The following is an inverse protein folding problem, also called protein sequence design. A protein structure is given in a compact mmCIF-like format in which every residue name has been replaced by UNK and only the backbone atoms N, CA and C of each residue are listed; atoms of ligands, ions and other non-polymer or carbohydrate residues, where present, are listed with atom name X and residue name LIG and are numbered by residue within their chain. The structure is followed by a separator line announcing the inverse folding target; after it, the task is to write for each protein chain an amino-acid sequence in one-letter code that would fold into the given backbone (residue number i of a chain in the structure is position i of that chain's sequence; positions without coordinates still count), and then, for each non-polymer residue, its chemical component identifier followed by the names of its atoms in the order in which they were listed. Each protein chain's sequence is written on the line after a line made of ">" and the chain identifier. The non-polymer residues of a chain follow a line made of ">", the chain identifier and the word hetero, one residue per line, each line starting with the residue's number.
data_IF_671369109537
#
_entry.id   IF_671369109537
#
_cell.length_a   1.000
_cell.length_b   1.000
_cell.length_c   1.000
_cell.angle_alpha   90.00
_cell.angle_beta   90.00
_cell.angle_gamma   90.00
#
_symmetry.space_group_name_H-M   'P 1'
#
loop_
_entity.id
_entity.type
_entity.pdbx_description
1 polymer ?
#
# COMPACT_ATOMS: atom_id res chain seq x y z
N UNK A 1 -38.17 0.49 13.22
CA UNK A 1 -36.55 -0.35 12.46
C UNK A 1 -36.00 0.24 11.30
N UNK A 2 -35.22 0.87 11.32
CA UNK A 2 -34.22 1.89 10.90
C UNK A 2 -33.30 1.31 10.51
N UNK A 3 -33.35 0.96 8.74
CA UNK A 3 -32.32 0.43 8.43
C UNK A 3 -30.77 1.87 7.92
N UNK A 4 -29.81 1.13 8.49
CA UNK A 4 -28.50 2.28 8.08
C UNK A 4 -27.66 1.59 7.27
N UNK A 5 -28.01 0.92 6.81
CA UNK A 5 -26.93 0.16 5.85
C UNK A 5 -26.37 0.69 4.40
N UNK A 6 -27.10 1.67 3.95
CA UNK A 6 -26.67 2.50 2.46
C UNK A 6 -25.31 3.15 2.52
N UNK A 7 -24.79 3.77 3.48
CA UNK A 7 -23.71 5.04 3.30
C UNK A 7 -22.40 4.78 3.27
N UNK A 8 -22.22 3.40 4.26
CA UNK A 8 -20.40 3.01 4.38
C UNK A 8 -20.22 2.52 2.66
N UNK A 9 -20.68 1.65 2.00
CA UNK A 9 -20.79 0.91 0.61
C UNK A 9 -20.47 1.81 0.06
N UNK A 10 -21.25 3.30 -0.05
CA UNK A 10 -20.42 4.04 -1.09
C UNK A 10 -19.41 4.35 -0.87
N UNK A 11 -18.89 5.07 0.50
CA UNK A 11 -17.50 5.56 0.99
C UNK A 11 -16.90 4.63 0.34
N UNK A 12 -17.08 3.45 0.92
CA UNK A 12 -15.99 2.37 0.03
C UNK A 12 -15.42 2.11 -1.02
N UNK A 13 -17.06 2.18 -1.81
CA UNK A 13 -17.15 2.08 -3.73
C UNK A 13 -15.77 3.81 -4.39
N UNK A 14 -16.39 4.90 -3.32
CA UNK A 14 -15.02 6.08 -3.69
C UNK A 14 -14.00 5.99 -3.34
N UNK A 15 -13.52 5.08 -1.87
CA UNK A 15 -12.76 5.23 -2.05
C UNK A 15 -11.83 4.35 -2.53
N UNK A 16 -12.18 2.98 -3.37
CA UNK A 16 -11.75 2.23 -4.01
C UNK A 16 -11.62 3.02 -5.54
N UNK A 17 -12.39 3.81 -5.88
CA UNK A 17 -12.28 4.72 -7.23
C UNK A 17 -11.61 5.68 -7.22
N UNK A 18 -10.80 6.38 -5.92
CA UNK A 18 -9.53 7.50 -5.88
C UNK A 18 -8.51 6.69 -6.09
N UNK A 19 -8.24 5.67 -5.18
CA UNK A 19 -7.14 4.34 -5.35
C UNK A 19 -6.76 4.12 -6.60
N UNK A 20 -7.54 3.51 -7.41
CA UNK A 20 -7.58 3.61 -8.72
C UNK A 20 -7.36 4.63 -9.93
N UNK A 21 -7.92 5.47 -9.58
CA UNK A 21 -7.60 6.57 -10.54
C UNK A 21 -5.97 7.54 -10.26
N UNK A 22 -5.36 7.52 -9.05
CA UNK A 22 -3.80 7.69 -8.84
C UNK A 22 -3.02 6.86 -9.40
N UNK A 23 -3.16 5.89 -9.88
CA UNK A 23 -2.47 4.96 -10.74
C UNK A 23 -2.01 4.94 -11.78
N UNK A 24 -2.67 5.93 -12.72
CA UNK A 24 -2.55 6.43 -14.51
C UNK A 24 -1.72 7.07 -14.43
N UNK A 25 -1.13 8.41 -13.57
CA UNK A 25 -0.88 9.54 -13.54
C UNK A 25 0.80 9.62 -14.13
N UNK A 26 1.30 8.41 -13.89
CA UNK A 26 2.92 8.10 -13.51
C UNK A 26 3.27 8.11 -15.79
N UNK A 27 2.41 8.42 -16.60
CA UNK A 27 3.52 8.29 -17.79
C UNK A 27 3.70 9.28 -18.03
N UNK A 28 5.72 9.50 -17.67
CA UNK A 28 6.18 10.09 -18.53
C UNK A 28 6.70 10.67 -20.00
N UNK A 29 6.18 11.83 -20.08
CA UNK A 29 6.15 12.50 -21.24
C UNK A 29 7.51 12.25 -22.29
N UNK A 30 7.51 12.44 -23.08
CA UNK A 30 8.83 12.46 -23.65
C UNK A 30 9.44 13.67 -23.33
N UNK A 31 10.66 14.25 -22.73
CA UNK A 31 11.49 14.79 -22.73
C UNK A 31 12.06 15.33 -24.28
N UNK A 32 11.58 16.72 -24.38
CA UNK A 32 12.13 17.83 -25.71
C UNK A 32 13.90 17.67 -25.51
N UNK A 33 13.95 18.73 -26.78
CA UNK A 33 15.39 18.85 -26.87
C UNK A 33 16.72 19.05 -25.83
N UNK A 34 17.38 18.54 -25.48
CA UNK A 34 18.68 18.34 -24.48
C UNK A 34 18.43 19.45 -23.69
N UNK A 35 18.19 19.61 -22.56
CA UNK A 35 18.17 20.67 -21.53
C UNK A 35 18.97 20.67 -20.59
N UNK A 36 20.13 21.37 -20.37
CA UNK A 36 21.07 21.71 -19.40
C UNK A 36 20.45 21.20 -18.04
N UNK A 37 19.45 20.97 -17.58
CA UNK A 37 18.54 20.59 -16.42
C UNK A 37 18.34 19.20 -16.61
N UNK A 38 18.51 18.56 -17.88
CA UNK A 38 17.96 16.97 -18.24
C UNK A 38 19.41 15.89 -16.87
N UNK A 39 20.89 16.30 -17.26
CA UNK A 39 21.55 16.03 -16.21
C UNK A 39 21.35 15.84 -14.52
N UNK A 40 20.73 16.88 -14.35
CA UNK A 40 20.42 16.76 -12.82
C UNK A 40 19.02 16.09 -12.51
N UNK A 41 18.00 16.56 -13.47
CA UNK A 41 16.82 15.90 -13.29
C UNK A 41 17.04 14.25 -13.39
N UNK A 42 17.89 13.85 -14.38
CA UNK A 42 18.24 12.27 -14.77
C UNK A 42 18.70 11.61 -13.19
N UNK A 43 19.50 11.96 -12.01
CA UNK A 43 20.03 11.31 -11.37
C UNK A 43 18.98 11.56 -9.97
N UNK A 44 18.24 13.03 -10.03
CA UNK A 44 16.80 12.58 -9.26
C UNK A 44 15.85 11.50 -9.86
N UNK A 45 15.60 11.75 -10.67
CA UNK A 45 14.58 10.33 -11.26
C UNK A 45 15.43 9.21 -11.25
N UNK A 46 16.68 8.57 -11.05
CA UNK A 46 17.17 7.76 -10.94
C UNK A 46 17.27 7.22 -9.28
N UNK A 47 17.51 8.16 -8.99
CA UNK A 47 17.38 8.58 -7.28
C UNK A 47 16.29 8.18 -6.26
N UNK A 48 15.10 8.82 -7.21
CA UNK A 48 13.25 7.97 -6.72
C UNK A 48 12.77 6.98 -6.88
N UNK A 49 13.68 6.24 -8.38
CA UNK A 49 13.37 5.00 -8.90
C UNK A 49 14.49 3.59 -8.24
N UNK A 50 15.50 4.37 -7.84
CA UNK A 50 16.70 3.34 -7.23
C UNK A 50 16.21 2.85 -5.62
N UNK A 51 17.21 2.03 -5.03
CA UNK A 51 16.87 1.26 -4.36
C UNK A 51 17.11 2.24 -3.26
N UNK A 52 17.61 3.56 -3.26
CA UNK A 52 17.65 4.72 -2.07
C UNK A 52 15.94 4.68 -2.26
N UNK A 53 14.93 4.91 -3.02
CA UNK A 53 13.77 5.36 -2.79
C UNK A 53 13.06 3.72 -1.87
N UNK A 54 13.50 3.03 -2.40
CA UNK A 54 12.97 1.50 -1.54
C UNK A 54 13.27 1.72 -0.19
N UNK A 55 14.72 1.66 0.26
CA UNK A 55 15.30 2.20 1.46
C UNK A 55 14.17 3.36 2.51
N UNK A 56 14.45 4.35 1.30
CA UNK A 56 13.28 5.27 2.42
C UNK A 56 11.66 4.90 3.10
N UNK A 57 11.10 3.97 1.50
CA UNK A 57 10.11 3.74 1.56
C UNK A 57 9.84 2.95 2.89
N UNK A 58 10.86 1.93 3.03
CA UNK A 58 11.00 0.88 3.70
C UNK A 58 11.23 1.52 5.35
N UNK A 59 11.95 1.76 5.68
CA UNK A 59 12.30 2.84 7.17
C UNK A 59 11.41 3.57 7.16
N UNK A 60 10.45 4.37 6.13
CA UNK A 60 9.70 5.26 6.70
C UNK A 60 8.19 4.32 6.89
N UNK A 61 7.91 3.13 6.44
CA UNK A 61 6.95 2.34 6.92
C UNK A 61 7.08 1.56 8.45
N UNK A 62 8.54 1.14 8.39
CA UNK A 62 9.26 0.83 10.10
C UNK A 62 8.64 2.32 11.26
N UNK A 63 9.35 3.18 10.74
CA UNK A 63 9.03 4.45 11.54
C UNK A 63 7.55 4.49 11.78
N UNK A 64 6.88 4.73 11.28
CA UNK A 64 5.26 4.85 10.63
C UNK A 64 4.95 3.78 11.69
N UNK A 65 5.15 1.96 11.74
CA UNK A 65 4.59 1.48 12.40
C UNK A 65 5.34 1.30 13.77
N UNK A 66 6.26 1.55 14.13
CA UNK A 66 6.81 1.99 15.83
C UNK A 66 6.36 3.45 16.42
N UNK A 67 5.99 4.41 15.58
CA UNK A 67 5.59 5.66 16.03
C UNK A 67 3.66 4.95 16.46
N UNK A 68 3.47 4.19 15.52
CA UNK A 68 1.84 3.80 15.81
C UNK A 68 1.94 3.02 16.93
N UNK A 69 2.69 1.86 17.25
CA UNK A 69 3.02 1.39 18.39
C UNK A 69 3.49 1.66 19.81
N UNK A 70 3.82 2.92 19.52
CA UNK A 70 4.07 4.04 20.98
C UNK A 70 2.83 5.19 21.08
N UNK A 71 2.05 5.24 20.29
CA UNK A 71 0.89 6.31 20.31
C UNK A 71 -0.33 6.19 20.93
N UNK A 72 -0.99 4.53 21.33
CA UNK A 72 -1.72 4.23 22.15
C UNK A 72 -1.41 3.27 23.02
N UNK A 73 -0.35 3.23 24.18
CA UNK A 73 -0.53 2.58 25.63
C UNK A 73 -1.74 2.54 25.88
N UNK A 74 -3.04 2.30 25.58
CA UNK A 74 -3.92 2.00 26.17
C UNK A 74 -4.94 0.80 25.87
N UNK A 75 -5.10 0.94 24.93
CA UNK A 75 -6.29 -0.58 24.60
C UNK A 75 -6.55 -0.51 22.95
N UNK A 76 -6.43 0.31 22.30
CA UNK A 76 -6.61 0.41 21.31
C UNK A 76 -5.47 -0.42 20.05
N UNK A 77 -4.22 -0.48 20.50
CA UNK A 77 -3.20 -0.67 19.81
C UNK A 77 -3.48 -2.11 19.61
N UNK A 78 -3.46 -2.98 20.92
CA UNK A 78 -3.62 -4.38 20.62
C UNK A 78 -4.60 -5.09 20.03
N UNK A 79 -5.90 -4.49 19.63
CA UNK A 79 -6.81 -4.41 19.22
C UNK A 79 -6.32 -4.53 17.42
N UNK A 80 -5.58 -3.19 17.07
CA UNK A 80 -5.16 -3.33 15.74
C UNK A 80 -4.21 -3.79 15.46
N UNK A 81 -3.46 -4.63 16.49
CA UNK A 81 -2.13 -4.97 16.15
C UNK A 81 -2.52 -6.92 16.37
N UNK A 82 -3.86 -7.04 17.11
CA UNK A 82 -4.51 -8.31 16.39
C UNK A 82 -5.25 -8.91 14.78
N UNK A 83 -5.85 -7.37 14.52
CA UNK A 83 -6.52 -7.27 13.61
C UNK A 83 -5.73 -7.40 12.44
N UNK A 84 -4.27 -6.37 12.15
CA UNK A 84 -3.62 -6.85 11.06
C UNK A 84 -2.46 -8.27 11.38
N UNK A 85 -2.62 -8.84 12.89
CA UNK A 85 -1.75 -9.99 12.51
C UNK A 85 -2.56 -11.07 12.33
N UNK A 86 -4.20 -11.09 12.64
CA UNK A 86 -4.86 -12.15 12.21
C UNK A 86 -5.04 -11.69 10.37
N UNK A 87 -5.23 -10.67 10.41
CA UNK A 87 -5.67 -10.48 8.69
C UNK A 87 -4.09 -11.19 7.82
N UNK A 88 -2.91 -10.65 8.34
CA UNK A 88 -1.45 -11.17 7.69
C UNK A 88 -1.58 -12.87 7.67
N UNK A 89 -2.14 -13.26 8.39
CA UNK A 89 -1.70 -15.19 8.68
C UNK A 89 -2.99 -15.38 7.45
N UNK A 90 -4.39 -14.66 7.58
CA UNK A 90 -5.72 -15.00 6.42
C UNK A 90 -4.90 -14.87 5.13
N UNK A 91 -3.77 -13.67 4.70
CA UNK A 91 -3.68 -13.64 3.76
C UNK A 91 -2.31 -14.79 3.41
N UNK A 92 -1.68 -15.18 4.67
CA UNK A 92 -0.45 -15.98 4.13
C UNK A 92 -0.59 -17.15 3.91
N UNK A 93 -2.18 -17.51 4.79
CA UNK A 93 -2.66 -18.58 4.68
C UNK A 93 -2.88 -19.19 3.15
N UNK A 94 -3.51 -18.55 2.81
CA UNK A 94 -4.26 -18.54 1.61
C UNK A 94 -3.25 -18.81 0.16
N UNK A 95 -1.96 -17.65 0.72
CA UNK A 95 -0.73 -17.52 0.01
C UNK A 95 -0.23 -19.55 -0.11
N UNK A 96 -0.39 -19.53 0.98
CA UNK A 96 0.44 -20.74 1.59
C UNK A 96 -0.62 -22.18 1.22
N UNK A 97 -1.77 -21.96 1.17
CA UNK A 97 -2.78 -22.77 0.27
C UNK A 97 -2.68 -22.82 -1.36
N UNK A 98 -2.73 -21.69 -2.09
CA UNK A 98 -2.44 -21.56 -3.54
C UNK A 98 -0.72 -22.32 -3.98
N UNK A 99 0.05 -21.98 -2.60
CA UNK A 99 1.97 -22.70 -2.88
C UNK A 99 1.80 -24.08 -2.69
N UNK A 100 0.74 -24.72 -2.02
CA UNK A 100 0.61 -26.01 -1.93
C UNK A 100 0.07 -26.91 -3.16
N UNK A 101 -0.93 -26.28 -3.56
CA UNK A 101 -1.63 -26.50 -4.96
C UNK A 101 -3.16 -27.06 -4.30
N UNK A 102 -3.57 -26.56 -3.29
CA UNK A 102 -5.07 -26.89 -2.61
C UNK A 102 -5.68 -26.10 -3.19
N UNK A 103 -5.75 -24.49 -3.86
CA UNK A 103 -6.70 -23.29 -4.45
C UNK A 103 -7.04 -23.95 -5.49
N UNK A 104 -7.22 -24.79 -6.37
CA UNK A 104 -7.32 -25.20 -7.42
C UNK A 104 -7.98 -26.35 -7.75
N UNK A 105 -7.87 -27.41 -6.77
CA UNK A 105 -8.52 -28.87 -7.26
C UNK A 105 -10.02 -29.12 -7.37
N UNK A 106 -10.25 -28.21 -8.48
CA UNK A 106 -11.41 -28.72 -9.08
C UNK A 106 -11.01 -30.09 -9.95
N UNK A 107 -11.17 -30.73 -9.82
CA UNK A 107 -11.71 -32.29 -10.39
C UNK A 107 -11.75 -32.32 -12.12
#
# INVERSE_FOLDING_TARGET
>A
MSDHRPRSMLVVSWCLLLLGYGRSLAEAAPAGPPMPWDGPLNVILASLSGTVAHVVITAGVVVTGLVFAFTEHGSGARRLFGLAFGGALALGALSFMTAVGWAGATF
#
